data_IF_222886245215
#
_entry.id   IF_222886245215
#
_cell.length_a   1.000
_cell.length_b   1.000
_cell.length_c   1.000
_cell.angle_alpha   90.00
_cell.angle_beta   90.00
_cell.angle_gamma   90.00
#
_symmetry.space_group_name_H-M   'P 1'
#
loop_
_entity.id
_entity.type
_entity.pdbx_description
1 polymer ?
#
# COMPACT_ATOMS: atom_id res chain seq x y z
N UNK A 1 29.71 31.02 -37.70
CA UNK A 1 28.53 31.62 -37.34
C UNK A 1 28.89 32.49 -36.24
N UNK A 2 28.31 33.57 -36.31
CA UNK A 2 28.67 35.10 -36.04
C UNK A 2 27.93 34.59 -34.75
N UNK A 3 28.23 35.68 -33.76
CA UNK A 3 28.03 35.70 -32.21
C UNK A 3 26.72 36.59 -31.94
N UNK A 4 26.61 37.24 -33.19
CA UNK A 4 24.92 37.90 -33.19
C UNK A 4 23.78 36.68 -33.23
N UNK A 5 24.62 35.37 -33.77
CA UNK A 5 23.11 34.42 -34.43
C UNK A 5 22.96 33.62 -32.93
N UNK A 6 24.06 33.52 -32.12
CA UNK A 6 23.84 32.64 -31.06
C UNK A 6 23.38 33.75 -29.72
N UNK A 7 23.27 35.12 -29.79
CA UNK A 7 22.77 35.75 -28.94
C UNK A 7 20.75 35.83 -29.59
N UNK A 8 20.64 35.53 -30.99
CA UNK A 8 19.10 35.49 -31.31
C UNK A 8 18.89 34.22 -31.06
N UNK A 9 19.40 33.13 -30.88
CA UNK A 9 18.94 31.91 -30.68
C UNK A 9 19.03 32.34 -28.90
N UNK A 10 19.96 32.88 -28.52
CA UNK A 10 19.45 32.85 -26.81
C UNK A 10 18.21 33.83 -26.88
N UNK A 11 17.98 34.54 -27.02
CA UNK A 11 16.64 35.58 -27.32
C UNK A 11 15.73 34.51 -27.08
N UNK A 12 15.82 34.31 -28.68
CA UNK A 12 14.12 33.23 -28.67
C UNK A 12 13.67 32.10 -27.78
N UNK A 13 15.50 31.38 -27.53
CA UNK A 13 14.72 30.34 -26.24
C UNK A 13 14.30 31.18 -25.10
N UNK A 14 14.63 32.01 -25.00
CA UNK A 14 13.93 33.10 -23.44
C UNK A 14 12.81 33.49 -23.71
N UNK A 15 12.27 33.95 -24.58
CA UNK A 15 10.54 34.14 -25.39
C UNK A 15 10.41 33.07 -25.05
N UNK A 16 10.27 32.00 -25.86
CA UNK A 16 9.78 30.53 -25.92
C UNK A 16 9.70 29.75 -24.62
N UNK A 17 10.49 30.07 -23.79
CA UNK A 17 10.13 30.43 -21.93
C UNK A 17 8.86 30.49 -21.54
N UNK A 18 9.02 32.29 -21.86
CA UNK A 18 8.44 32.91 -21.36
C UNK A 18 6.76 32.46 -22.00
N UNK A 19 6.66 32.49 -23.14
CA UNK A 19 4.90 32.39 -23.87
C UNK A 19 4.50 30.73 -23.21
N UNK A 20 5.68 29.91 -22.84
CA UNK A 20 5.12 28.47 -22.51
C UNK A 20 4.71 28.24 -21.28
N UNK A 21 5.45 29.28 -20.46
CA UNK A 21 4.92 29.59 -18.63
C UNK A 21 3.80 30.41 -18.55
N UNK A 22 3.40 31.09 -19.85
CA UNK A 22 2.08 31.79 -19.35
C UNK A 22 0.97 31.11 -20.21
N UNK A 23 1.39 30.37 -20.79
CA UNK A 23 -0.09 29.35 -21.65
C UNK A 23 -0.93 28.43 -20.75
N UNK A 24 -2.15 29.11 -20.70
CA UNK A 24 -2.79 28.72 -19.52
C UNK A 24 -3.57 26.78 -20.06
N UNK A 25 -3.42 26.86 -20.95
CA UNK A 25 -3.78 25.24 -21.74
C UNK A 25 -2.89 24.51 -21.24
N UNK A 26 -1.68 24.35 -20.84
CA UNK A 26 -0.91 23.85 -20.06
C UNK A 26 -1.11 23.02 -18.65
N UNK A 27 -1.84 24.07 -17.60
CA UNK A 27 -2.24 23.71 -16.94
C UNK A 27 -3.67 23.26 -16.64
N UNK A 28 -4.67 23.64 -17.78
CA UNK A 28 -5.92 22.65 -18.03
C UNK A 28 -5.70 21.29 -18.55
N UNK A 29 -4.67 20.84 -19.57
CA UNK A 29 -4.35 19.75 -19.28
C UNK A 29 -3.62 18.88 -18.85
N UNK A 30 -3.13 19.39 -17.69
CA UNK A 30 -2.76 18.67 -16.47
C UNK A 30 -3.71 18.28 -15.62
N UNK A 31 -4.74 19.25 -15.87
CA UNK A 31 -5.79 19.02 -14.42
C UNK A 31 -6.64 18.25 -15.06
N UNK A 32 -6.79 18.32 -16.47
CA UNK A 32 -7.99 17.05 -17.32
C UNK A 32 -7.20 15.90 -17.34
N UNK A 33 -5.97 15.46 -17.32
CA UNK A 33 -4.76 14.53 -17.37
C UNK A 33 -5.27 13.87 -16.31
N UNK A 34 -5.14 14.89 -14.65
CA UNK A 34 -5.60 13.92 -13.28
C UNK A 34 -7.09 13.66 -13.42
N UNK A 35 -7.98 14.62 -13.78
CA UNK A 35 -9.15 13.72 -14.05
C UNK A 35 -9.45 12.62 -14.34
N UNK A 36 -8.97 12.57 -15.72
CA UNK A 36 -8.88 11.15 -16.56
C UNK A 36 -8.36 9.79 -15.76
N UNK A 37 -7.14 10.30 -15.22
CA UNK A 37 -6.44 8.92 -14.36
C UNK A 37 -7.42 8.46 -12.93
N UNK A 38 -7.97 9.23 -12.34
CA UNK A 38 -8.78 9.19 -11.02
C UNK A 38 -10.07 8.45 -11.39
N UNK A 39 -10.86 9.14 -12.55
CA UNK A 39 -12.05 8.66 -13.18
C UNK A 39 -11.55 6.91 -13.57
N UNK A 40 -10.23 6.85 -14.54
CA UNK A 40 -10.07 5.24 -14.86
C UNK A 40 -9.57 4.57 -13.60
N UNK A 41 -9.08 4.90 -12.65
CA UNK A 41 -9.36 4.57 -11.13
C UNK A 41 -10.50 4.12 -10.88
N UNK A 42 -11.20 4.84 -10.72
CA UNK A 42 -12.63 5.18 -10.30
C UNK A 42 -13.48 4.05 -10.80
N UNK A 43 -13.58 3.64 -12.03
CA UNK A 43 -14.02 3.11 -12.57
C UNK A 43 -13.61 1.84 -13.28
N UNK A 44 -12.24 1.18 -12.63
CA UNK A 44 -11.60 -0.05 -12.53
C UNK A 44 -12.63 -0.58 -11.74
N UNK A 45 -13.23 -1.95 -12.07
CA UNK A 45 -14.27 -2.79 -11.49
C UNK A 45 -13.50 -3.56 -9.96
N UNK A 46 -13.97 -2.61 -9.10
CA UNK A 46 -13.75 -2.96 -7.52
C UNK A 46 -13.84 -4.78 -7.72
N UNK A 47 -12.81 -5.95 -7.83
CA UNK A 47 -13.11 -6.76 -7.20
C UNK A 47 -13.30 -7.10 -5.89
N UNK A 48 -13.67 -7.75 -5.56
CA UNK A 48 -13.93 -8.30 -4.25
C UNK A 48 -12.12 -8.75 -3.82
N UNK A 49 -11.80 -9.50 -4.71
CA UNK A 49 -10.31 -10.49 -4.86
C UNK A 49 -9.35 -9.31 -4.60
N UNK A 50 -9.75 -8.02 -5.10
CA UNK A 50 -8.36 -6.55 -5.15
C UNK A 50 -8.86 -6.18 -4.00
N UNK A 51 -10.13 -6.21 -3.36
CA UNK A 51 -10.12 -5.68 -1.92
C UNK A 51 -9.77 -6.53 -0.56
N UNK A 52 -9.64 -7.80 -1.10
CA UNK A 52 -8.93 -8.61 0.39
C UNK A 52 -7.55 -8.84 -0.24
N UNK A 53 -7.32 -8.50 -1.54
CA UNK A 53 -5.53 -8.16 -1.69
C UNK A 53 -5.09 -6.66 -1.31
N UNK A 54 -5.69 -6.22 -1.08
CA UNK A 54 -5.26 -4.71 -0.40
C UNK A 54 -5.40 -4.87 1.09
N UNK A 55 -5.66 -6.25 2.16
CA UNK A 55 -5.41 -5.82 3.21
C UNK A 55 -4.57 -6.50 3.76
N UNK A 56 -3.69 -5.69 4.78
CA UNK A 56 -2.44 -5.38 4.76
C UNK A 56 -2.11 -7.01 5.62
N UNK A 57 -0.92 -7.61 5.10
CA UNK A 57 -0.60 -8.69 5.56
C UNK A 57 -0.82 -8.73 7.86
N UNK A 58 -0.40 -7.87 8.55
CA UNK A 58 -0.53 -8.40 9.48
C UNK A 58 -1.85 -8.18 10.16
N UNK A 59 -3.02 -7.93 9.20
CA UNK A 59 -4.49 -7.99 9.87
C UNK A 59 -4.52 -9.97 9.47
N UNK A 60 -4.74 -9.76 8.26
CA UNK A 60 -4.56 -11.38 7.97
C UNK A 60 -4.30 -12.43 8.82
N UNK A 61 -2.60 -12.19 9.20
CA UNK A 61 -1.64 -13.08 9.86
C UNK A 61 -2.58 -13.16 11.05
N UNK A 62 -2.59 -11.89 11.69
CA UNK A 62 -3.29 -11.49 13.67
C UNK A 62 -4.49 -12.40 13.35
N UNK A 63 -5.91 -12.41 12.38
CA UNK A 63 -6.92 -13.46 12.34
C UNK A 63 -6.45 -14.93 12.32
N UNK A 64 -5.28 -14.81 11.18
CA UNK A 64 -5.57 -16.70 11.15
C UNK A 64 -4.57 -16.83 12.45
N UNK A 65 -3.64 -16.20 13.40
CA UNK A 65 -3.02 -16.50 14.50
C UNK A 65 -4.46 -16.85 15.47
N UNK A 66 -4.99 -15.51 15.52
CA UNK A 66 -6.38 -15.69 16.63
C UNK A 66 -7.40 -17.02 16.58
N UNK A 67 -7.73 -17.66 15.05
CA UNK A 67 -8.17 -18.68 15.03
C UNK A 67 -7.72 -20.13 15.13
N UNK A 68 -5.96 -20.26 15.50
CA UNK A 68 -5.49 -21.18 15.20
C UNK A 68 -5.25 -21.20 17.15
N UNK A 69 -5.14 -20.01 17.76
CA UNK A 69 -5.19 -19.79 19.69
C UNK A 69 -6.75 -20.27 19.67
N UNK A 70 -7.84 -20.24 19.00
CA UNK A 70 -9.00 -20.04 19.38
C UNK A 70 -9.77 -21.85 19.22
N UNK A 71 -9.06 -22.58 18.20
CA UNK A 71 -8.80 -23.99 17.91
C UNK A 71 -8.41 -24.18 19.39
N UNK A 72 -6.80 -23.98 19.30
CA UNK A 72 -6.69 -24.89 20.52
C UNK A 72 -7.19 -24.72 22.21
N UNK A 73 -7.89 -23.31 22.16
CA UNK A 73 -8.81 -23.04 23.75
C UNK A 73 -9.93 -24.50 23.43
N UNK A 74 -10.77 -24.78 21.99
CA UNK A 74 -11.55 -25.56 22.53
C UNK A 74 -11.00 -27.18 22.58
N UNK A 75 -9.92 -27.11 21.57
CA UNK A 75 -8.72 -28.57 21.95
C UNK A 75 -8.50 -28.95 22.91
N UNK A 76 -7.87 -28.15 23.72
CA UNK A 76 -7.02 -28.62 24.87
C UNK A 76 -7.46 -29.08 25.98
N UNK A 77 -8.68 -28.46 26.35
CA UNK A 77 -9.61 -29.43 27.48
C UNK A 77 -10.17 -30.22 27.22
N UNK A 78 -10.39 -30.82 26.05
CA UNK A 78 -10.80 -32.50 25.66
C UNK A 78 -9.67 -33.46 26.12
N UNK A 79 -8.90 -33.08 26.47
CA UNK A 79 -7.43 -33.56 26.61
C UNK A 79 -7.02 -33.98 27.96
N UNK A 80 -7.14 -32.80 28.91
CA UNK A 80 -6.65 -32.34 30.30
C UNK A 80 -7.45 -31.71 30.97
N UNK A 81 -8.33 -32.18 32.22
CA UNK A 81 -9.21 -32.19 32.35
C UNK A 81 -8.29 -31.03 33.88
N UNK A 82 -8.32 -29.76 33.66
CA UNK A 82 -7.58 -29.16 34.66
C UNK A 82 -8.44 -27.28 34.83
N UNK A 83 -8.87 -27.42 35.84
CA UNK A 83 -9.13 -25.24 35.96
C UNK A 83 -8.43 -24.44 35.74
N UNK A 84 -7.07 -24.35 35.11
CA UNK A 84 -6.08 -23.39 34.58
C UNK A 84 -6.10 -23.56 33.18
N UNK A 85 -6.69 -24.61 32.39
CA UNK A 85 -7.04 -24.50 30.73
C UNK A 85 -7.64 -23.90 30.20
N UNK A 86 -8.57 -23.52 30.89
CA UNK A 86 -9.56 -21.85 30.19
C UNK A 86 -8.62 -20.77 29.82
N UNK A 87 -7.66 -20.59 31.32
CA UNK A 87 -6.97 -19.44 31.45
C UNK A 87 -5.50 -19.42 30.35
N UNK A 88 -5.35 -21.22 29.73
CA UNK A 88 -4.39 -20.96 28.91
C UNK A 88 -5.03 -21.11 27.33
N UNK A 89 -5.73 -21.55 27.52
CA UNK A 89 -6.52 -21.62 25.95
C UNK A 89 -6.88 -19.50 25.69
N UNK A 90 -7.42 -19.16 26.69
CA UNK A 90 -7.48 -17.53 26.54
C UNK A 90 -6.29 -17.06 26.26
N UNK A 91 -5.29 -17.09 26.91
CA UNK A 91 -3.69 -16.64 26.79
C UNK A 91 -3.23 -16.85 25.36
N UNK A 92 -3.30 -18.19 24.98
CA UNK A 92 -2.69 -18.99 23.77
C UNK A 92 -3.42 -17.68 22.53
N UNK A 93 -4.34 -17.65 22.47
CA UNK A 93 -5.21 -16.67 21.33
C UNK A 93 -4.86 -15.55 21.29
N UNK A 94 -4.59 -14.71 22.45
CA UNK A 94 -3.87 -13.58 22.73
C UNK A 94 -2.38 -13.76 22.27
N UNK A 95 -1.27 -15.16 22.56
CA UNK A 95 0.23 -14.81 22.20
C UNK A 95 0.04 -15.01 20.56
N UNK A 96 -0.59 -16.10 20.42
CA UNK A 96 -0.53 -16.88 18.74
C UNK A 96 -1.36 -15.11 17.86
N UNK A 97 -2.01 -14.76 17.86
CA UNK A 97 -2.86 -13.06 17.41
C UNK A 97 -1.41 -12.04 17.47
N UNK A 98 -0.66 -12.13 18.56
CA UNK A 98 0.55 -11.02 18.64
C UNK A 98 2.01 -11.71 17.41
N UNK A 99 1.89 -13.03 17.77
CA UNK A 99 2.83 -13.34 16.68
C UNK A 99 2.75 -13.55 15.47
N UNK A 100 0.85 -13.48 14.94
CA UNK A 100 0.40 -13.68 13.08
C UNK A 100 0.68 -11.89 13.15
N UNK A 101 0.62 -10.75 14.17
CA UNK A 101 0.80 -10.02 13.83
C UNK A 101 2.31 -9.18 13.42
N UNK A 102 3.77 -9.84 14.37
CA UNK A 102 4.91 -9.19 14.05
C UNK A 102 4.79 -10.35 12.55
N UNK A 103 4.57 -11.61 12.69
CA UNK A 103 5.06 -12.27 11.21
C UNK A 103 3.96 -11.34 9.85
N UNK A 104 2.91 -10.94 10.00
CA UNK A 104 2.40 -9.84 8.76
C UNK A 104 3.26 -8.60 8.49
N UNK A 105 3.21 -8.27 9.79
CA UNK A 105 4.22 -6.96 9.69
C UNK A 105 5.39 -7.12 8.79
N UNK A 106 6.30 -7.99 9.32
CA UNK A 106 7.09 -8.62 8.60
C UNK A 106 7.07 -8.58 6.93
N UNK A 107 6.01 -9.41 6.65
CA UNK A 107 5.60 -9.86 4.94
C UNK A 107 5.47 -8.24 4.34
N UNK A 108 4.60 -7.28 4.98
CA UNK A 108 4.39 -6.08 4.72
C UNK A 108 5.40 -4.73 4.67
N UNK A 109 6.57 -5.40 5.69
CA UNK A 109 7.89 -4.52 5.37
C UNK A 109 8.50 -5.05 4.19
N UNK A 110 8.77 -6.34 4.40
CA UNK A 110 9.25 -6.69 2.61
C UNK A 110 8.73 -6.78 1.46
N UNK A 111 7.44 -6.48 1.20
CA UNK A 111 6.54 -5.95 0.43
C UNK A 111 7.17 -4.53 0.00
N UNK A 112 7.18 -3.84 1.29
CA UNK A 112 7.12 -2.09 0.85
C UNK A 112 8.58 -2.02 0.55
N UNK A 113 9.52 -2.52 1.14
CA UNK A 113 10.55 -2.76 0.28
C UNK A 113 11.10 -3.15 -0.61
N UNK A 114 10.73 -4.33 -1.06
CA UNK A 114 10.82 -4.60 -2.46
C UNK A 114 9.87 -3.60 -3.79
N UNK A 115 8.93 -2.79 -3.30
CA UNK A 115 8.63 -1.65 -4.15
C UNK A 115 9.67 -1.04 -4.01
N UNK A 116 10.41 -0.13 -3.35
CA UNK A 116 11.05 0.68 -3.00
C UNK A 116 12.74 0.40 -3.89
N UNK A 117 12.98 -0.73 -3.46
CA UNK A 117 13.94 -1.51 -4.78
C UNK A 117 13.82 -1.97 -5.95
N UNK A 118 12.62 -2.36 -6.51
CA UNK A 118 12.11 -2.59 -7.61
C UNK A 118 11.92 -1.10 -8.73
N UNK A 119 12.76 0.18 -8.40
CA UNK A 119 12.23 1.28 -9.32
C UNK A 119 13.51 2.01 -9.08
#
# INVERSE_FOLDING_TARGET
MSNEDRELERLKRIRDRQLRVRDPQVKQRKIQRNIAVKRRKAVRKFSLREILAEIPHKVKDTLIGAVIGMVISIVLPIFIEAYWIDFVGIAAIFVLAIVGFFIGQAFDTRDSLKDLIGK
#
